data_IF_868352680095
#
_entry.id   IF_868352680095
#
_cell.length_a   1.000
_cell.length_b   1.000
_cell.length_c   1.000
_cell.angle_alpha   90.00
_cell.angle_beta   90.00
_cell.angle_gamma   90.00
#
_symmetry.space_group_name_H-M   'P 1'
#
loop_
_entity.id
_entity.type
_entity.pdbx_description
1 polymer ?
#
# COMPACT_ATOMS: atom_id res chain seq x y z
N UNK A 1 5.66 22.13 -10.49
CA UNK A 1 4.49 21.21 -9.71
C UNK A 1 4.38 19.58 -9.71
N UNK A 2 4.31 19.11 -8.13
CA UNK A 2 4.43 17.60 -8.47
C UNK A 2 2.84 17.33 -8.71
N UNK A 3 2.77 16.44 -9.79
CA UNK A 3 1.15 16.70 -9.87
C UNK A 3 0.52 15.84 -9.09
N UNK A 4 -0.16 16.49 -8.31
CA UNK A 4 -1.23 15.99 -7.38
C UNK A 4 -1.85 14.53 -7.56
N UNK A 5 -1.94 13.59 -8.55
CA UNK A 5 -2.28 12.77 -9.12
C UNK A 5 -1.95 11.38 -9.45
N UNK A 6 -0.62 11.25 -9.61
CA UNK A 6 0.52 10.63 -9.87
C UNK A 6 -0.26 9.10 -9.18
N UNK A 7 -0.65 8.09 -9.49
CA UNK A 7 -0.90 6.69 -8.81
C UNK A 7 0.31 6.21 -8.41
N UNK A 8 0.83 5.81 -7.38
CA UNK A 8 2.01 4.79 -6.96
C UNK A 8 1.85 3.72 -7.10
N UNK A 9 2.02 2.41 -7.37
CA UNK A 9 1.76 0.99 -7.20
C UNK A 9 2.77 0.94 -5.67
N UNK A 10 2.02 0.35 -5.27
CA UNK A 10 2.90 -0.19 -4.03
C UNK A 10 3.61 -2.31 -4.80
N UNK A 11 5.20 -1.74 -4.93
CA UNK A 11 5.88 -3.24 -4.97
C UNK A 11 6.20 -4.23 -4.17
N UNK A 12 5.35 -3.91 -2.89
CA UNK A 12 5.17 -5.46 -2.14
C UNK A 12 3.50 -5.38 -2.07
N UNK A 13 3.64 -6.62 -1.04
CA UNK A 13 1.82 -7.11 -0.80
C UNK A 13 1.82 -6.31 0.54
N UNK A 14 0.36 -6.12 0.87
CA UNK A 14 -0.15 -4.71 1.75
C UNK A 14 -1.02 -5.30 2.11
N UNK A 15 -0.87 -5.84 3.70
CA UNK A 15 -2.41 -6.19 4.73
C UNK A 15 -3.04 -5.10 5.46
N UNK A 16 -4.30 -4.73 5.47
CA UNK A 16 -4.87 -3.53 6.70
C UNK A 16 -4.70 -4.96 8.15
N UNK A 17 -4.55 -3.79 9.14
CA UNK A 17 -4.34 -4.19 10.04
C UNK A 17 -5.44 -3.07 11.27
N UNK A 18 -5.76 -3.36 12.47
CA UNK A 18 -5.96 -2.02 13.51
C UNK A 18 -5.17 -1.22 13.42
N UNK A 19 -5.45 -0.06 13.45
CA UNK A 19 -4.27 0.76 12.97
C UNK A 19 -3.81 1.32 11.64
N UNK A 20 -3.87 0.74 10.99
CA UNK A 20 -3.22 0.93 9.33
C UNK A 20 -3.27 -0.22 7.75
N UNK A 21 -1.70 0.02 7.57
CA UNK A 21 -1.05 -0.66 6.47
C UNK A 21 -0.15 -1.08 6.82
N UNK A 22 0.42 -2.15 6.78
CA UNK A 22 1.93 -3.19 6.74
C UNK A 22 2.08 -3.44 5.67
N UNK A 23 3.46 -3.47 5.43
CA UNK A 23 4.23 -4.72 4.35
C UNK A 23 4.11 -6.03 4.99
N UNK A 24 2.93 -6.80 4.24
CA UNK A 24 2.67 -7.95 4.59
C UNK A 24 4.07 -9.17 4.53
N UNK A 25 5.19 -8.79 3.79
CA UNK A 25 6.19 -9.50 3.59
C UNK A 25 7.08 -9.31 5.45
N UNK A 26 7.32 -8.01 5.82
CA UNK A 26 8.10 -7.48 6.65
C UNK A 26 7.68 -7.22 8.32
N UNK A 27 6.00 -6.68 7.80
CA UNK A 27 5.18 -6.49 9.07
C UNK A 27 5.39 -5.06 9.70
N UNK A 28 6.10 -4.32 8.93
CA UNK A 28 6.22 -2.98 8.69
C UNK A 28 5.25 -1.88 8.71
N UNK A 29 4.74 -1.18 9.63
CA UNK A 29 3.81 -0.05 9.24
C UNK A 29 4.32 1.19 8.18
N UNK A 30 3.27 0.95 7.65
CA UNK A 30 2.92 1.62 5.70
C UNK A 30 2.22 2.75 5.89
N UNK A 31 2.55 4.14 5.51
CA UNK A 31 1.30 5.21 5.32
C UNK A 31 1.18 5.25 3.96
N UNK A 32 -0.09 4.66 3.47
CA UNK A 32 -0.53 4.23 2.35
C UNK A 32 -2.38 4.51 2.50
N UNK A 33 -2.49 5.52 0.91
CA UNK A 33 -3.79 5.78 0.91
C UNK A 33 -4.28 5.63 -0.36
N UNK A 34 -4.79 4.07 -0.22
CA UNK A 34 -5.20 2.97 -1.92
C UNK A 34 -6.38 3.86 -1.85
N UNK A 35 -6.28 3.95 -3.27
CA UNK A 35 -7.59 4.34 -4.30
C UNK A 35 -7.90 3.31 -4.72
N UNK A 36 -6.95 2.20 -5.19
CA UNK A 36 -7.38 0.81 -5.73
C UNK A 36 -6.93 0.25 -5.37
N UNK A 37 -7.89 -1.35 -5.80
CA UNK A 37 -6.95 -2.47 -4.90
C UNK A 37 -7.10 -3.24 -6.29
N UNK A 38 -5.62 -4.32 -5.99
CA UNK A 38 -5.75 -5.41 -6.76
C UNK A 38 -5.25 -6.18 -5.68
N UNK A 39 -5.62 -8.15 -5.99
CA UNK A 39 -5.00 -9.23 -5.33
C UNK A 39 -3.81 -9.17 -5.49
N UNK A 40 -2.58 -9.16 -4.59
CA UNK A 40 -1.44 -9.80 -5.06
C UNK A 40 -1.05 -11.25 -5.61
N UNK A 41 -0.44 -11.28 -6.91
CA UNK A 41 -0.11 -12.63 -7.07
C UNK A 41 0.97 -13.19 -6.23
N UNK A 42 0.65 -14.69 -5.79
CA UNK A 42 1.20 -15.38 -4.87
C UNK A 42 2.20 -15.84 -5.68
#
# INVERSE_FOLDING_TARGET
MIEGNSIHRVVFPCRRIFGGWINANTGEQIAVRPTHWRIWPG
#
